data_IF_386267280660
#
_entry.id   IF_386267280660
#
_cell.length_a   1.000
_cell.length_b   1.000
_cell.length_c   1.000
_cell.angle_alpha   90.00
_cell.angle_beta   90.00
_cell.angle_gamma   90.00
#
_symmetry.space_group_name_H-M   'P 1'
#
loop_
_entity.id
_entity.type
_entity.pdbx_description
1 polymer ?
#
# COMPACT_ATOMS: atom_id res chain seq x y z
N UNK A 1 -6.73 26.55 6.33
CA UNK A 1 -6.71 25.18 5.50
C UNK A 1 -6.32 24.99 4.37
N UNK A 2 -5.11 24.73 4.57
CA UNK A 2 -4.05 24.37 2.88
C UNK A 2 -5.17 23.70 1.89
N UNK A 3 -5.53 24.39 0.76
CA UNK A 3 -6.45 23.52 -0.25
C UNK A 3 -5.78 21.90 -0.72
N UNK A 4 -5.96 20.77 -0.39
CA UNK A 4 -5.38 19.95 -0.65
C UNK A 4 -5.38 20.01 -2.48
N UNK A 5 -3.94 20.27 -3.08
CA UNK A 5 -3.95 19.61 -4.60
C UNK A 5 -3.58 17.79 -4.36
N UNK A 6 -4.35 17.33 -5.76
CA UNK A 6 -4.14 16.13 -5.82
C UNK A 6 -2.69 15.50 -6.04
N UNK A 7 -1.92 14.49 -5.16
CA UNK A 7 -1.08 13.78 -6.21
C UNK A 7 -0.78 13.93 -7.79
N UNK A 8 0.24 14.63 -8.06
CA UNK A 8 0.32 14.57 -9.58
C UNK A 8 1.64 13.25 -9.71
N UNK A 9 1.05 12.59 -10.53
CA UNK A 9 1.97 11.51 -11.16
C UNK A 9 2.73 12.05 -11.99
N UNK A 10 3.88 12.21 -12.22
CA UNK A 10 5.28 12.83 -12.82
C UNK A 10 5.71 11.55 -14.14
N UNK A 11 5.94 10.29 -13.71
CA UNK A 11 6.36 9.07 -14.26
C UNK A 11 6.49 7.66 -13.75
N UNK A 12 6.95 6.99 -14.39
CA UNK A 12 6.48 5.72 -13.12
C UNK A 12 8.44 5.00 -13.24
N UNK A 13 8.70 4.13 -12.36
CA UNK A 13 9.89 3.58 -12.57
C UNK A 13 9.92 2.59 -13.89
N UNK A 14 10.91 2.45 -14.31
CA UNK A 14 11.77 1.21 -15.58
C UNK A 14 11.62 -0.05 -14.48
N UNK A 15 11.38 -1.08 -15.28
CA UNK A 15 12.16 -1.99 -14.51
C UNK A 15 13.24 -2.72 -14.22
N UNK A 16 14.63 -2.17 -14.43
CA UNK A 16 15.48 -1.90 -13.41
C UNK A 16 15.44 -1.12 -12.63
N UNK A 17 14.88 -0.18 -12.40
CA UNK A 17 14.54 0.81 -11.07
C UNK A 17 13.97 0.07 -10.46
N UNK A 18 12.89 -0.63 -10.70
CA UNK A 18 11.80 -1.44 -9.47
C UNK A 18 12.56 -2.35 -8.81
N UNK A 19 13.53 -3.16 -9.44
CA UNK A 19 14.40 -4.16 -8.83
C UNK A 19 15.00 -3.27 -7.96
N UNK A 20 16.03 -2.53 -8.12
CA UNK A 20 16.57 -1.63 -7.32
C UNK A 20 16.04 -1.22 -6.13
N UNK A 21 14.60 -0.68 -6.53
CA UNK A 21 14.32 0.44 -5.60
C UNK A 21 13.55 -0.48 -4.70
N UNK A 22 13.05 -1.99 -4.94
CA UNK A 22 12.76 -2.53 -3.89
C UNK A 22 14.05 -3.97 -3.24
N UNK A 23 15.46 -3.29 -3.22
CA UNK A 23 16.21 -3.95 -2.57
C UNK A 23 16.25 -3.68 -1.19
N UNK A 24 16.33 -4.22 0.11
CA UNK A 24 16.42 -4.14 1.09
C UNK A 24 14.66 -4.04 1.69
N UNK A 25 13.76 -3.45 1.34
CA UNK A 25 13.05 -3.20 1.12
C UNK A 25 11.90 -4.84 1.89
N UNK A 26 11.35 -5.03 3.16
CA UNK A 26 10.65 -5.77 3.39
C UNK A 26 9.12 -5.68 3.26
N UNK A 27 8.69 -4.75 3.26
CA UNK A 27 7.03 -4.13 2.85
C UNK A 27 7.10 -2.37 3.12
N UNK A 28 5.84 -1.70 2.54
CA UNK A 28 5.33 -0.82 1.98
C UNK A 28 4.08 -1.26 3.25
N UNK A 29 3.81 -0.10 3.74
CA UNK A 29 2.57 0.47 4.26
C UNK A 29 1.90 1.63 3.91
N UNK A 30 0.76 1.26 3.13
CA UNK A 30 -0.28 2.91 2.86
C UNK A 30 -1.76 3.13 3.89
N UNK A 31 -2.14 4.06 3.40
CA UNK A 31 -3.07 4.73 4.63
C UNK A 31 -3.77 5.63 4.03
N UNK A 32 -5.33 5.79 3.69
CA UNK A 32 -5.84 6.55 3.02
C UNK A 32 -6.99 6.82 4.23
N UNK A 33 -7.78 7.54 3.58
CA UNK A 33 -9.38 8.00 4.33
C UNK A 33 -10.09 6.68 3.70
N UNK A 34 -10.74 5.42 4.54
CA UNK A 34 -11.86 4.75 4.36
C UNK A 34 -13.15 5.36 3.23
N UNK A 35 -13.48 5.27 1.91
CA UNK A 35 -14.87 5.71 1.33
C UNK A 35 -16.29 4.78 1.52
N UNK A 36 -15.80 4.02 2.55
CA UNK A 36 -16.77 3.13 2.23
C UNK A 36 -17.52 3.21 4.09
N UNK A 37 -16.60 3.37 4.91
CA UNK A 37 -17.06 2.94 6.46
C UNK A 37 -16.92 3.99 7.45
N UNK A 38 -17.76 4.45 7.88
CA UNK A 38 -17.45 5.66 8.92
C UNK A 38 -17.26 5.17 10.52
N UNK A 39 -17.32 4.04 10.65
CA UNK A 39 -16.95 3.01 11.79
C UNK A 39 -15.48 2.04 11.75
N UNK A 40 -14.80 2.55 10.32
CA UNK A 40 -13.56 2.18 9.82
C UNK A 40 -12.93 2.92 10.05
N UNK A 41 -12.53 4.13 9.59
CA UNK A 41 -12.12 5.49 8.91
C UNK A 41 -11.53 5.09 7.92
N UNK A 42 -10.05 4.40 7.99
CA UNK A 42 -9.44 3.72 7.60
C UNK A 42 -9.37 2.78 6.28
N UNK A 43 -8.43 2.89 5.13
CA UNK A 43 -7.76 1.88 4.00
C UNK A 43 -6.71 1.73 4.31
N UNK A 44 -6.17 0.19 4.70
CA UNK A 44 -4.67 0.44 5.07
C UNK A 44 -4.65 -0.33 3.75
N UNK A 45 -3.35 -0.76 3.13
CA UNK A 45 -2.66 -1.17 1.84
C UNK A 45 -1.27 -1.80 2.89
N UNK A 46 -1.02 -2.88 2.60
CA UNK A 46 0.34 -3.72 3.10
C UNK A 46 0.60 -4.25 2.09
N UNK A 47 1.76 -4.00 0.99
CA UNK A 47 2.20 -4.42 0.01
C UNK A 47 3.71 -4.73 0.32
N UNK A 48 3.47 -6.71 0.67
CA UNK A 48 4.78 -7.58 1.29
C UNK A 48 5.94 -7.34 0.35
N UNK A 49 7.14 -6.94 -0.01
CA UNK A 49 8.28 -7.37 -1.26
C UNK A 49 8.28 -8.86 -1.28
N UNK A 50 7.32 -9.73 -1.67
CA UNK A 50 7.31 -10.87 -2.37
C UNK A 50 6.50 -11.38 -3.15
N UNK A 51 6.74 -12.32 -4.18
CA UNK A 51 6.00 -12.81 -5.36
C UNK A 51 6.02 -14.09 -4.90
N UNK A 52 5.74 -15.11 -3.81
CA UNK A 52 5.72 -15.73 -3.48
C UNK A 52 4.49 -16.06 -3.20
N UNK A 53 3.36 -17.20 -3.33
CA UNK A 53 1.83 -17.30 -2.77
C UNK A 53 2.43 -17.63 -1.20
N UNK A 54 1.41 -16.81 -0.51
CA UNK A 54 1.58 -17.23 1.18
C UNK A 54 0.03 -18.16 1.50
N UNK A 55 0.66 -18.69 2.08
CA UNK A 55 -0.43 -20.84 2.39
C UNK A 55 -1.60 -19.31 3.45
N UNK A 56 -2.98 -20.35 3.30
CA UNK A 56 -3.98 -19.14 3.50
C UNK A 56 -3.68 -19.20 5.28
N UNK A 57 -3.31 -20.03 6.36
CA UNK A 57 -3.06 -20.33 7.59
C UNK A 57 -2.05 -19.33 7.74
N UNK A 58 -1.12 -18.69 6.88
CA UNK A 58 -0.33 -17.88 7.31
C UNK A 58 -0.72 -16.41 6.90
N UNK A 59 -1.42 -16.02 6.30
CA UNK A 59 -1.94 -14.50 5.97
C UNK A 59 -2.86 -14.42 6.89
N UNK A 60 -3.54 -14.83 7.88
CA UNK A 60 -4.47 -14.47 9.42
C UNK A 60 -3.08 -13.39 10.41
N UNK A 61 -2.08 -14.69 10.51
CA UNK A 61 -0.58 -14.45 11.51
C UNK A 61 0.48 -12.80 10.49
N UNK A 62 0.31 -13.01 9.60
CA UNK A 62 1.05 -11.66 8.88
C UNK A 62 0.03 -10.45 9.47
N UNK A 63 -1.52 -10.46 9.31
CA UNK A 63 -1.98 -9.38 8.93
C UNK A 63 -2.02 -9.36 10.67
N UNK A 64 -2.12 -9.91 12.01
CA UNK A 64 -1.81 -10.00 13.65
C UNK A 64 -0.56 -9.24 13.71
N UNK A 65 0.37 -9.60 13.03
CA UNK A 65 1.36 -8.24 13.01
C UNK A 65 1.78 -7.34 12.92
N UNK A 66 1.19 -6.84 11.69
CA UNK A 66 0.98 -5.74 11.21
C UNK A 66 -0.20 -4.77 11.86
N UNK A 67 -1.78 -5.41 12.79
CA UNK A 67 -2.03 -4.89 13.39
C UNK A 67 -1.94 -4.24 14.85
N UNK A 68 -0.40 -5.31 15.23
CA UNK A 68 0.30 -4.81 16.54
C UNK A 68 0.98 -4.07 16.87
N UNK A 69 1.46 -3.84 15.79
CA UNK A 69 2.82 -3.07 14.94
C UNK A 69 2.31 -1.45 14.82
N UNK A 70 1.27 -1.73 14.00
CA UNK A 70 0.51 -0.42 13.87
C UNK A 70 -0.81 0.52 14.69
N UNK A 71 -1.02 -0.51 16.05
CA UNK A 71 -2.00 -0.07 16.75
C UNK A 71 -3.43 -0.22 16.07
N UNK A 72 -3.58 -1.16 15.02
CA UNK A 72 -4.92 -1.39 14.53
C UNK A 72 -5.56 -2.04 15.02
N UNK A 73 -6.92 -1.46 15.95
CA UNK A 73 -7.50 -1.80 17.00
C UNK A 73 -8.85 -2.42 16.18
N UNK A 74 -8.82 -2.42 14.82
CA UNK A 74 -10.26 -3.59 14.19
C UNK A 74 -9.70 -3.39 12.75
N UNK A 75 -10.59 -4.55 12.17
CA UNK A 75 -10.60 -4.95 10.33
C UNK A 75 -11.44 -5.36 10.38
N UNK A 76 -12.06 -5.16 8.81
CA UNK A 76 -12.61 -5.80 8.26
C UNK A 76 -12.51 -6.02 6.94
N UNK A 77 -12.97 -6.65 5.68
CA UNK A 77 -12.98 -6.29 4.42
C UNK A 77 -11.78 -6.89 3.88
N UNK A 78 -11.31 -7.79 4.57
CA UNK A 78 -9.93 -8.34 4.41
C UNK A 78 -9.45 -9.01 2.92
N UNK A 79 -8.86 -8.43 2.18
CA UNK A 79 -8.22 -9.44 0.82
C UNK A 79 -6.67 -9.52 0.95
N UNK A 80 -6.44 -10.14 0.16
CA UNK A 80 -4.83 -10.68 0.18
C UNK A 80 -4.39 -11.68 -1.03
N UNK A 81 -4.08 -11.03 -2.21
CA UNK A 81 -3.46 -11.21 -3.22
C UNK A 81 -2.46 -10.79 -3.73
N UNK A 82 -1.95 -11.99 -4.94
CA UNK A 82 -0.54 -11.52 -5.36
C UNK A 82 -1.27 -10.42 -7.14
N UNK A 83 -0.61 -9.24 -7.15
CA UNK A 83 -1.20 -7.86 -7.58
C UNK A 83 -0.06 -7.26 -8.42
N UNK A 84 -0.20 -6.64 -9.39
CA UNK A 84 0.76 -5.90 -9.95
C UNK A 84 0.96 -4.57 -9.64
N UNK A 85 1.86 -4.16 -9.21
CA UNK A 85 2.52 -2.70 -8.71
C UNK A 85 3.51 -2.23 -9.36
N UNK A 86 2.90 -0.85 -9.91
CA UNK A 86 3.59 0.18 -10.31
C UNK A 86 4.06 1.14 -9.26
N UNK A 87 5.66 1.75 -9.50
CA UNK A 87 5.98 2.54 -8.67
C UNK A 87 6.16 4.14 -9.58
N UNK A 88 5.57 5.31 -8.70
CA UNK A 88 5.17 6.42 -9.66
C UNK A 88 5.79 7.35 -8.77
N UNK A 89 6.51 7.93 -9.54
CA UNK A 89 7.16 9.33 -9.61
C UNK A 89 6.29 10.59 -8.95
N UNK A 90 6.33 11.21 -7.73
CA UNK A 90 5.41 11.79 -7.25
C UNK A 90 5.83 13.57 -6.74
N UNK A 91 5.74 13.77 -6.30
CA UNK A 91 6.57 15.27 -5.32
C UNK A 91 7.01 14.42 -4.16
N UNK A 92 6.94 13.46 -3.77
CA UNK A 92 7.30 13.29 -2.49
C UNK A 92 8.59 11.88 -2.96
N UNK A 93 9.84 12.27 -1.68
CA UNK A 93 11.29 11.86 -2.13
C UNK A 93 10.75 10.42 -2.49
N UNK A 94 9.92 9.71 -2.28
CA UNK A 94 9.93 8.12 -1.97
C UNK A 94 8.76 7.50 -3.24
N UNK A 95 8.98 6.89 -4.53
CA UNK A 95 8.32 6.07 -4.68
C UNK A 95 6.78 6.14 -4.50
N UNK A 96 5.74 6.35 -5.45
CA UNK A 96 3.87 5.72 -4.30
C UNK A 96 3.81 4.17 -4.99
N UNK A 97 3.63 3.33 -4.37
CA UNK A 97 3.11 2.63 -4.97
C UNK A 97 1.94 2.13 -5.36
N UNK A 98 1.68 1.81 -6.62
CA UNK A 98 0.37 1.78 -7.56
C UNK A 98 -0.10 0.74 -7.70
N UNK A 99 -1.41 0.30 -7.48
CA UNK A 99 -1.97 -1.21 -7.89
C UNK A 99 -2.44 -0.69 -9.71
N UNK A 100 -2.16 -1.98 -10.38
CA UNK A 100 -2.34 -1.47 -11.61
C UNK A 100 -3.03 -3.02 -11.94
N UNK A 101 -5.04 -2.33 -11.88
CA UNK A 101 -5.72 -3.20 -12.50
C UNK A 101 -6.41 -3.63 -13.84
N UNK A 102 -6.10 -1.98 -14.60
CA UNK A 102 -6.28 -2.11 -15.69
C UNK A 102 -5.08 -2.71 -16.69
N UNK A 103 -5.54 -3.93 -17.80
CA UNK A 103 -4.45 -4.29 -18.54
C UNK A 103 -3.92 -3.18 -19.76
N UNK A 104 -5.34 -2.22 -19.63
CA UNK A 104 -4.35 -0.97 -20.90
C UNK A 104 -2.79 -0.70 -19.80
N UNK A 105 -3.07 -0.58 -18.82
CA UNK A 105 -2.20 0.37 -18.30
C UNK A 105 -0.65 -0.53 -17.78
N UNK A 106 -1.26 -2.13 -17.68
CA UNK A 106 0.09 -2.69 -17.27
C UNK A 106 0.36 -3.57 -18.60
N UNK A 107 -0.02 -2.53 -19.92
CA UNK A 107 0.70 -2.75 -21.24
C UNK A 107 1.52 -1.73 -21.15
N UNK A 108 1.44 -0.61 -20.42
CA UNK A 108 2.38 0.58 -21.19
C UNK A 108 3.27 1.05 -19.77
N UNK A 109 2.98 0.85 -18.51
CA UNK A 109 3.39 0.83 -17.21
C UNK A 109 4.34 -0.45 -16.45
N UNK A 110 5.53 -0.22 -16.50
CA UNK A 110 6.32 -1.39 -15.89
C UNK A 110 5.82 -1.77 -14.19
N UNK A 111 5.71 -2.94 -14.39
CA UNK A 111 5.20 -3.43 -12.99
C UNK A 111 6.00 -4.41 -12.27
N UNK A 112 6.18 -4.74 -10.73
CA UNK A 112 6.27 -6.07 -10.57
C UNK A 112 5.09 -7.00 -9.78
N UNK A 113 5.21 -7.76 -10.04
CA UNK A 113 4.22 -8.83 -9.13
C UNK A 113 3.97 -9.10 -7.47
N UNK A 114 3.46 -8.32 -6.75
CA UNK A 114 3.87 -8.51 -5.19
C UNK A 114 2.33 -9.04 -4.67
N UNK A 115 2.74 -9.68 -3.16
CA UNK A 115 1.80 -9.74 -2.52
C UNK A 115 1.29 -8.36 -1.90
N UNK A 116 -0.43 -8.23 -1.88
CA UNK A 116 -1.18 -7.32 -0.97
C UNK A 116 -1.63 -7.87 0.16
N UNK A 117 -2.14 -6.90 0.98
CA UNK A 117 -3.33 -7.24 2.07
C UNK A 117 -3.54 -5.70 2.10
N UNK A 118 -5.30 -5.75 1.94
CA UNK A 118 -5.97 -4.97 1.66
C UNK A 118 -7.36 -4.91 2.59
N UNK A 119 -7.39 -3.88 3.51
CA UNK A 119 -8.47 -3.72 4.46
C UNK A 119 -8.65 -2.49 5.07
N UNK A 120 -10.07 -2.67 5.54
CA UNK A 120 -10.40 -1.35 6.40
C UNK A 120 -10.20 -1.88 7.53
N UNK A 121 -9.72 -0.52 8.79
CA UNK A 121 -9.20 -0.79 9.69
C UNK A 121 -9.55 0.79 10.39
N UNK A 122 -9.42 0.66 12.16
CA UNK A 122 -9.32 2.06 12.53
C UNK A 122 -7.88 1.69 13.49
N UNK A 123 -6.75 2.78 13.72
CA UNK A 123 -5.75 3.13 14.61
C UNK A 123 -5.55 4.31 15.05
N UNK A 124 -4.90 4.60 16.13
CA UNK A 124 -4.60 6.00 16.42
C UNK A 124 -3.59 6.34 15.76
N UNK A 125 -2.65 5.89 15.27
CA UNK A 125 -1.57 6.38 14.71
C UNK A 125 -1.18 7.27 13.18
N UNK A 126 -2.72 7.10 12.87
CA UNK A 126 -2.64 7.19 11.52
C UNK A 126 -3.82 8.52 11.14
N UNK A 127 -3.80 9.23 12.03
CA UNK A 127 -4.64 10.77 12.23
C UNK A 127 -4.84 11.51 11.15
N UNK A 128 -3.62 11.61 10.46
CA UNK A 128 -3.26 12.40 9.04
C UNK A 128 -4.77 11.77 8.19
N UNK A 129 -4.79 10.66 7.84
CA UNK A 129 -5.25 9.82 7.27
C UNK A 129 -6.65 9.72 7.20
N UNK A 130 -7.08 9.71 9.09
CA UNK A 130 -8.59 10.03 9.20
C UNK A 130 -9.07 11.47 8.33
N UNK A 131 -8.42 12.25 8.98
CA UNK A 131 -7.94 13.66 8.07
C UNK A 131 -8.29 13.99 6.67
N UNK A 132 -8.35 13.10 6.17
CA UNK A 132 -8.30 13.03 4.54
C UNK A 132 -6.60 12.46 3.77
N UNK A 133 -5.96 12.80 4.92
CA UNK A 133 -4.84 12.44 3.49
C UNK A 133 -4.47 11.27 3.17
N UNK A 134 -3.60 11.35 2.21
CA UNK A 134 -3.14 9.70 2.18
C UNK A 134 -1.62 9.71 2.28
N UNK A 135 -1.10 8.35 2.59
CA UNK A 135 0.71 8.07 2.35
C UNK A 135 0.87 6.57 2.53
N UNK A 136 2.19 7.10 2.50
CA UNK A 136 2.77 5.46 2.46
C UNK A 136 4.30 5.37 3.01
N UNK A 137 4.93 4.35 3.72
CA UNK A 137 6.08 4.49 4.24
C UNK A 137 6.49 2.73 4.19
N UNK A 138 7.92 2.88 3.94
CA UNK A 138 8.59 2.04 3.18
C UNK A 138 9.29 1.56 4.27
N UNK A 139 9.14 0.02 4.82
CA UNK A 139 9.88 -0.73 6.26
C UNK A 139 11.38 -1.24 5.41
N UNK A 140 12.43 -1.47 6.03
CA UNK A 140 13.86 -1.99 5.65
C UNK A 140 14.47 -3.17 6.59
N UNK A 141 14.98 -3.84 6.03
CA UNK A 141 15.68 -5.31 6.67
C UNK A 141 16.75 -4.13 7.62
#
# INVERSE_FOLDING_TARGET
MQEMQPLKVHSYLSQSEIATHLEGVEYIIMASPSLISKGLPLHFTIVLNTSETIPEEIKPLILEKFCREYKITQTSHVLSNRERIAFAHTTQETPMPKHIIDDTEANTIPWVLLHIIDFLGDSEEFKEAKEGLSGWSYSYN
#
